data_IF_114264043972
#
_entry.id   IF_114264043972
#
_cell.length_a   1.000
_cell.length_b   1.000
_cell.length_c   1.000
_cell.angle_alpha   90.00
_cell.angle_beta   90.00
_cell.angle_gamma   90.00
#
_symmetry.space_group_name_H-M   'P 1'
#
loop_
_entity.id
_entity.type
_entity.pdbx_description
1 polymer ?
#
# COMPACT_ATOMS: atom_id res chain seq x y z
N UNK A 1 17.97 36.01 13.82
CA UNK A 1 18.51 34.39 13.55
C UNK A 1 18.62 33.44 14.42
N UNK A 2 19.68 33.91 15.12
CA UNK A 2 19.62 32.37 16.57
C UNK A 2 18.78 31.56 17.33
N UNK A 3 17.77 32.60 17.66
CA UNK A 3 16.68 32.79 18.72
C UNK A 3 15.37 31.32 17.90
N UNK A 4 15.29 31.24 16.52
CA UNK A 4 14.10 30.82 16.13
C UNK A 4 14.59 29.27 15.82
N UNK A 5 15.85 28.80 16.19
CA UNK A 5 16.34 27.37 15.99
C UNK A 5 16.61 26.54 17.43
N UNK A 6 17.25 27.64 18.50
CA UNK A 6 16.88 27.50 20.16
C UNK A 6 14.94 27.02 20.47
N UNK A 7 14.18 27.48 20.03
CA UNK A 7 12.93 27.20 19.95
C UNK A 7 12.46 25.82 19.21
N UNK A 8 12.71 25.84 18.25
CA UNK A 8 12.36 24.61 17.20
C UNK A 8 13.21 23.07 18.29
N UNK A 9 14.05 23.20 18.50
CA UNK A 9 14.99 21.86 19.29
C UNK A 9 14.64 22.17 20.80
N UNK A 10 14.06 23.09 21.16
CA UNK A 10 12.92 23.14 22.54
C UNK A 10 11.99 22.25 22.45
N UNK A 11 10.73 22.13 21.15
CA UNK A 11 9.93 22.46 20.66
C UNK A 11 9.98 20.24 20.71
N UNK A 12 11.19 19.83 19.94
CA UNK A 12 11.81 18.93 19.65
C UNK A 12 11.68 17.91 20.35
N UNK A 13 12.58 18.51 21.32
CA UNK A 13 13.14 17.55 22.74
C UNK A 13 11.90 17.54 24.14
N UNK A 14 11.25 18.51 23.50
CA UNK A 14 9.32 17.94 24.68
C UNK A 14 8.53 16.81 23.77
N UNK A 15 8.51 17.33 22.60
CA UNK A 15 7.99 15.68 21.95
C UNK A 15 8.33 15.00 22.80
N UNK A 16 9.84 14.32 21.98
CA UNK A 16 10.75 13.19 22.18
C UNK A 16 10.64 12.99 24.05
N UNK A 17 10.50 13.88 25.21
CA UNK A 17 10.41 13.30 26.09
C UNK A 17 8.51 13.07 26.46
N UNK A 18 7.81 13.95 26.01
CA UNK A 18 6.13 13.29 26.02
C UNK A 18 6.30 11.45 25.60
N UNK A 19 6.89 11.07 24.57
CA UNK A 19 6.62 10.37 24.24
C UNK A 19 7.63 8.89 25.09
N UNK A 20 9.17 9.69 25.43
CA UNK A 20 9.54 8.54 26.92
C UNK A 20 8.97 8.10 27.41
N UNK A 21 8.08 9.14 28.79
CA UNK A 21 7.34 9.52 29.48
C UNK A 21 5.86 8.44 29.68
N UNK A 22 5.44 8.68 28.53
CA UNK A 22 3.79 7.67 28.08
C UNK A 22 4.54 6.46 28.26
N UNK A 23 6.40 6.15 27.56
CA UNK A 23 6.80 4.38 27.48
C UNK A 23 7.14 4.20 28.86
N UNK A 24 7.64 4.81 29.62
CA UNK A 24 7.99 4.41 31.50
C UNK A 24 6.72 4.31 32.24
N UNK A 25 5.45 4.89 31.57
CA UNK A 25 4.49 5.08 32.49
C UNK A 25 3.82 3.45 32.34
N UNK A 26 4.36 2.15 31.31
CA UNK A 26 3.69 1.42 31.04
C UNK A 26 4.17 0.28 31.58
N UNK A 27 5.44 0.42 32.14
CA UNK A 27 6.46 -0.39 32.84
C UNK A 27 6.11 -0.94 34.51
N UNK A 28 5.32 -0.03 34.99
CA UNK A 28 5.52 -1.01 36.57
C UNK A 28 3.76 -1.13 36.89
N UNK A 29 3.28 -2.39 36.98
CA UNK A 29 2.42 -3.17 37.92
C UNK A 29 2.63 -4.35 37.74
N UNK A 30 3.16 -5.48 38.48
CA UNK A 30 3.20 -6.43 38.08
C UNK A 30 2.18 -7.01 39.55
N UNK A 31 1.24 -7.75 38.48
CA UNK A 31 -0.28 -8.84 39.33
C UNK A 31 -0.20 -10.10 38.60
N UNK A 32 -0.72 -11.35 39.37
CA UNK A 32 -0.99 -12.40 38.49
C UNK A 32 -2.07 -12.41 37.57
N UNK A 33 -2.88 -10.96 37.45
CA UNK A 33 -3.95 -10.18 36.47
C UNK A 33 -3.69 -9.35 35.94
N UNK A 34 -2.14 -8.81 35.72
CA UNK A 34 -1.48 -8.06 34.54
C UNK A 34 -0.79 -8.59 34.09
N UNK A 35 -1.13 -10.26 33.44
CA UNK A 35 -0.63 -11.46 32.75
C UNK A 35 -1.78 -10.99 31.71
N UNK A 36 -3.61 -10.42 32.53
CA UNK A 36 -4.45 -10.38 31.15
C UNK A 36 -3.90 -8.74 30.64
N UNK A 37 -3.04 -8.89 29.84
CA UNK A 37 -3.04 -8.01 28.78
C UNK A 37 -4.00 -7.11 28.37
N UNK A 38 -5.27 -5.81 28.13
CA UNK A 38 -5.47 -4.88 28.19
C UNK A 38 -6.35 -5.56 27.10
N UNK A 39 -7.80 -6.18 26.56
CA UNK A 39 -8.25 -6.56 25.51
C UNK A 39 -8.01 -5.35 24.62
N UNK A 40 -8.42 -4.13 25.17
CA UNK A 40 -8.99 -2.95 24.49
C UNK A 40 -7.20 -2.49 23.89
N UNK A 41 -6.82 -2.05 22.58
CA UNK A 41 -5.90 -1.44 22.83
C UNK A 41 -5.12 -0.96 21.17
N UNK A 42 -4.82 0.52 20.96
CA UNK A 42 -4.27 1.07 20.01
C UNK A 42 -3.19 0.64 19.75
N UNK A 43 -2.97 0.67 18.36
CA UNK A 43 -1.44 -0.19 18.14
C UNK A 43 -1.49 1.17 16.45
N UNK A 44 -0.21 1.33 16.43
CA UNK A 44 0.35 1.73 14.99
C UNK A 44 1.60 1.15 14.85
N UNK A 45 1.51 1.65 13.36
CA UNK A 45 2.74 0.46 12.43
C UNK A 45 3.14 1.10 11.29
N UNK A 46 4.13 1.38 10.97
CA UNK A 46 4.03 1.28 8.79
C UNK A 46 4.16 -0.07 8.65
N UNK A 47 3.98 -0.46 7.36
CA UNK A 47 4.29 -1.40 6.60
C UNK A 47 5.32 -1.02 5.46
N UNK A 48 6.39 -2.14 5.04
CA UNK A 48 6.35 -2.39 3.48
C UNK A 48 5.84 -2.99 3.05
N UNK A 49 6.05 -3.26 1.81
CA UNK A 49 5.26 -4.24 1.42
C UNK A 49 5.49 -4.32 -0.04
N UNK A 50 5.33 -5.82 -1.14
CA UNK A 50 6.33 -6.06 -2.20
C UNK A 50 5.10 -6.39 -2.73
N UNK A 51 4.85 -5.70 -3.81
CA UNK A 51 3.31 -5.54 -4.57
C UNK A 51 3.87 -6.52 -5.65
N UNK A 52 2.61 -7.08 -6.05
CA UNK A 52 2.67 -8.04 -7.21
C UNK A 52 1.36 -7.82 -8.17
N UNK A 53 1.37 -7.55 -9.80
CA UNK A 53 0.10 -7.38 -10.41
C UNK A 53 0.04 -8.77 -11.29
N UNK A 54 -0.86 -9.18 -10.62
CA UNK A 54 -1.28 -10.51 -11.51
C UNK A 54 -2.96 -10.29 -12.24
N UNK A 55 -2.77 -10.09 -13.67
CA UNK A 55 -3.63 -9.77 -14.70
C UNK A 55 -3.47 -10.32 -15.73
N UNK A 56 -4.00 -9.74 -17.00
CA UNK A 56 -3.54 -10.44 -18.52
C UNK A 56 -2.04 -9.98 -19.17
N UNK A 57 -1.06 -9.39 -18.06
CA UNK A 57 0.57 -9.32 -18.59
C UNK A 57 1.04 -10.09 -18.00
N UNK A 58 1.80 -11.38 -18.89
CA UNK A 58 2.71 -12.53 -19.00
C UNK A 58 3.71 -12.74 -17.79
N UNK A 59 4.49 -11.00 -17.73
CA UNK A 59 5.86 -11.11 -16.88
C UNK A 59 5.27 -9.86 -16.00
N UNK A 60 4.78 -10.59 -14.76
CA UNK A 60 4.87 -9.99 -13.66
C UNK A 60 5.86 -8.65 -12.72
N UNK A 61 6.49 -8.01 -13.30
CA UNK A 61 7.70 -7.05 -12.29
C UNK A 61 7.36 -6.89 -11.01
N UNK A 62 8.16 -7.06 -9.96
CA UNK A 62 8.18 -6.83 -7.89
C UNK A 62 8.09 -5.22 -8.04
N UNK A 63 7.32 -4.68 -7.73
CA UNK A 63 6.78 -3.53 -7.03
C UNK A 63 6.89 -3.56 -6.05
N UNK A 64 6.72 -2.22 -5.23
CA UNK A 64 7.20 -1.89 -3.55
C UNK A 64 5.83 -0.63 -3.20
N UNK A 65 5.31 -1.18 -2.17
CA UNK A 65 4.59 -0.36 -1.39
C UNK A 65 4.79 0.22 -0.17
N UNK A 66 4.74 0.88 0.54
CA UNK A 66 5.14 1.93 1.62
C UNK A 66 3.43 2.58 2.53
N UNK A 67 3.54 2.04 3.88
CA UNK A 67 2.35 2.58 4.47
C UNK A 67 2.09 3.15 5.98
N UNK A 68 0.64 3.25 6.44
CA UNK A 68 1.00 3.16 7.68
C UNK A 68 -0.36 2.61 7.92
N UNK A 69 -0.61 1.71 8.97
CA UNK A 69 -1.55 1.08 9.45
C UNK A 69 -2.07 1.80 10.98
N UNK A 70 -3.15 1.91 11.66
CA UNK A 70 -4.14 2.42 13.09
C UNK A 70 -4.98 0.83 13.23
N UNK A 71 -4.31 -0.08 14.27
CA UNK A 71 -4.91 -1.17 14.48
C UNK A 71 -6.13 -0.97 15.83
N UNK A 72 -7.17 -0.55 16.06
CA UNK A 72 -7.95 -0.80 17.88
C UNK A 72 -8.17 -2.62 17.31
N UNK A 73 -7.97 -2.95 18.68
CA UNK A 73 -8.20 -4.42 19.48
C UNK A 73 -9.06 -3.90 20.37
N UNK A 74 -10.62 -4.71 19.61
CA UNK A 74 -11.24 -5.07 20.66
C UNK A 74 -11.40 -6.34 21.90
N UNK A 75 -10.84 -7.02 21.01
CA UNK A 75 -10.59 -8.17 22.41
C UNK A 75 -8.85 -8.92 22.22
N UNK A 76 -8.76 -10.03 22.45
CA UNK A 76 -7.19 -10.32 22.32
C UNK A 76 -7.23 -11.39 20.80
N UNK A 77 -8.62 -11.63 20.19
CA UNK A 77 -8.54 -12.01 19.68
C UNK A 77 -9.42 -11.42 18.12
N UNK A 78 -10.29 -10.37 18.43
CA UNK A 78 -10.90 -9.16 17.31
C UNK A 78 -9.87 -7.89 17.36
N UNK A 79 -10.34 -7.67 16.10
CA UNK A 79 -9.45 -6.06 15.98
C UNK A 79 -9.69 -5.40 15.12
N UNK A 80 -9.95 -4.29 14.75
CA UNK A 80 -10.30 -3.51 13.71
C UNK A 80 -8.85 -2.59 13.05
N UNK A 81 -8.42 -2.64 12.27
CA UNK A 81 -7.03 -1.64 11.25
C UNK A 81 -7.69 -1.40 10.08
N UNK A 82 -7.61 0.19 10.27
CA UNK A 82 -7.42 1.06 9.12
C UNK A 82 -6.41 1.17 8.75
N UNK A 83 -5.88 1.14 7.35
CA UNK A 83 -4.80 1.25 6.71
C UNK A 83 -4.58 2.11 5.69
N UNK A 84 -3.45 3.19 4.91
CA UNK A 84 -3.43 3.63 3.65
C UNK A 84 -1.61 3.31 3.86
N UNK A 85 -2.01 3.21 1.84
CA UNK A 85 -0.27 2.73 1.93
C UNK A 85 -0.15 3.63 0.30
N UNK A 86 0.63 3.73 -0.31
CA UNK A 86 1.18 4.31 -1.25
C UNK A 86 2.32 3.27 -2.37
N UNK A 87 1.99 3.02 -3.70
CA UNK A 87 3.26 2.55 -4.69
C UNK A 87 2.92 2.12 -5.03
N UNK A 88 3.89 1.13 -6.25
CA UNK A 88 3.94 0.77 -7.25
C UNK A 88 3.40 -0.36 -7.77
N UNK A 89 2.79 -0.84 -8.69
CA UNK A 89 2.42 -2.31 -9.44
C UNK A 89 3.21 -2.22 -10.52
N UNK A 90 4.23 -2.75 -11.22
CA UNK A 90 4.81 -3.01 -12.39
C UNK A 90 4.51 -4.16 -13.39
N UNK A 91 4.72 -4.72 -14.42
CA UNK A 91 4.19 -5.54 -15.21
C UNK A 91 4.52 -5.36 -16.56
N UNK A 92 5.23 -6.21 -17.42
CA UNK A 92 5.78 -6.32 -18.68
C UNK A 92 4.65 -7.48 -19.38
N UNK A 93 4.06 -6.98 -20.88
CA UNK A 93 3.89 -7.85 -22.21
C UNK A 93 5.02 -8.41 -22.45
N UNK A 94 4.66 -9.70 -22.97
CA UNK A 94 5.51 -10.45 -24.27
C UNK A 94 5.46 -9.62 -25.44
N UNK A 95 5.21 -9.07 -25.89
CA UNK A 95 4.93 -7.92 -26.59
C UNK A 95 5.78 -6.64 -26.69
N UNK A 96 6.65 -6.57 -25.41
CA UNK A 96 7.06 -5.43 -24.88
C UNK A 96 6.17 -4.37 -24.86
N UNK A 97 5.60 -4.03 -24.03
CA UNK A 97 4.22 -3.32 -23.32
C UNK A 97 4.74 -3.17 -22.05
N UNK A 98 4.71 -2.47 -21.76
CA UNK A 98 5.15 -2.08 -19.91
C UNK A 98 4.34 -0.84 -19.36
N UNK A 99 3.75 -1.89 -18.54
CA UNK A 99 2.74 -0.80 -17.48
C UNK A 99 3.00 -0.53 -16.23
N UNK A 100 3.16 0.67 -15.55
CA UNK A 100 3.71 0.96 -14.61
C UNK A 100 2.00 2.01 -13.86
N UNK A 101 1.69 1.21 -12.61
CA UNK A 101 0.67 1.75 -11.60
C UNK A 101 0.80 2.10 -10.81
N UNK A 102 0.88 3.52 -10.17
CA UNK A 102 1.15 4.04 -8.90
C UNK A 102 -0.10 4.23 -8.51
N UNK A 103 -0.11 3.39 -7.14
CA UNK A 103 -1.32 3.53 -6.73
C UNK A 103 -1.47 4.19 -5.01
N UNK A 104 -2.78 4.29 -4.65
CA UNK A 104 -3.02 4.69 -2.94
C UNK A 104 -4.00 3.93 -2.64
N UNK A 105 -4.29 3.01 -1.56
CA UNK A 105 -4.87 2.56 -1.52
C UNK A 105 -5.47 3.24 0.03
N UNK A 106 -6.93 2.76 0.27
CA UNK A 106 -7.04 3.26 2.14
C UNK A 106 -8.08 1.88 2.01
N UNK A 107 -7.69 1.30 2.99
CA UNK A 107 -8.31 -0.07 3.53
C UNK A 107 -8.72 -0.08 5.07
N UNK A 108 -10.21 -0.43 5.29
CA UNK A 108 -10.84 -0.93 6.93
C UNK A 108 -11.14 -2.32 6.99
N UNK A 109 -10.48 -3.28 8.09
CA UNK A 109 -10.34 -4.83 7.78
C UNK A 109 -10.34 -4.95 9.17
N UNK A 110 -11.26 -5.69 9.37
CA UNK A 110 -11.21 -6.70 10.50
C UNK A 110 -9.91 -7.65 10.49
N UNK A 111 -9.76 -7.83 11.51
CA UNK A 111 -8.42 -8.71 12.01
C UNK A 111 -8.67 -10.05 13.23
N UNK A 112 -8.75 -10.91 12.28
CA UNK A 112 -9.18 -11.97 13.49
C UNK A 112 -7.98 -13.07 14.05
N UNK A 113 -7.10 -13.42 15.23
CA UNK A 113 -6.37 -13.81 15.27
C UNK A 113 -6.54 -15.93 15.62
N UNK A 114 -5.82 -16.21 14.86
CA UNK A 114 -6.14 -17.60 14.97
C UNK A 114 -5.01 -18.36 16.28
N UNK A 115 -6.24 -19.10 16.72
CA UNK A 115 -5.59 -20.24 17.76
C UNK A 115 -5.27 -19.16 18.98
N UNK A 116 -6.13 -18.45 19.14
CA UNK A 116 -6.40 -17.53 20.54
C UNK A 116 -7.94 -17.94 21.29
N UNK A 117 -8.48 -19.29 21.32
CA UNK A 117 -9.50 -19.82 21.85
C UNK A 117 -9.70 -19.66 23.29
N UNK A 118 -8.97 -19.67 23.88
CA UNK A 118 -8.34 -19.36 25.28
C UNK A 118 -8.35 -18.21 25.86
N UNK A 119 -9.45 -17.51 26.53
CA UNK A 119 -9.53 -15.80 27.31
C UNK A 119 -9.22 -16.05 28.40
N UNK A 120 -8.63 -17.01 29.10
CA UNK A 120 -7.72 -17.31 30.42
C UNK A 120 -6.34 -17.57 29.93
N UNK A 121 -5.85 -17.81 29.13
CA UNK A 121 -4.39 -18.32 29.19
C UNK A 121 -3.35 -17.35 28.09
N UNK A 122 -2.16 -16.98 29.23
CA UNK A 122 -0.90 -16.48 27.94
C UNK A 122 -0.95 -16.45 26.82
N UNK A 123 -0.95 -15.06 25.72
CA UNK A 123 -1.01 -15.31 24.78
C UNK A 123 0.47 -15.89 24.29
N UNK A 124 0.16 -16.20 22.81
CA UNK A 124 1.61 -17.42 22.34
C UNK A 124 2.44 -16.22 21.76
N UNK A 125 3.63 -16.34 21.57
CA UNK A 125 5.25 -15.52 21.57
C UNK A 125 4.63 -15.19 19.95
N UNK A 126 4.21 -16.11 19.11
CA UNK A 126 4.19 -16.16 17.69
C UNK A 126 2.45 -16.79 17.50
N UNK A 127 1.78 -15.61 16.56
CA UNK A 127 0.12 -15.54 16.35
C UNK A 127 -0.38 -15.49 14.84
N UNK A 128 -0.98 -16.21 14.62
CA UNK A 128 -1.12 -16.33 13.10
C UNK A 128 -2.78 -15.37 13.20
N UNK A 129 -2.88 -14.56 12.43
CA UNK A 129 -4.21 -13.77 12.19
C UNK A 129 -4.59 -13.85 10.57
N UNK A 130 -5.96 -13.69 10.68
CA UNK A 130 -6.59 -13.26 9.10
C UNK A 130 -7.07 -12.42 9.09
N UNK A 131 -7.43 -11.29 7.97
CA UNK A 131 -7.94 -10.47 8.06
C UNK A 131 -9.05 -10.22 6.54
N UNK A 132 -9.86 -9.64 6.34
CA UNK A 132 -11.18 -9.49 5.72
C UNK A 132 -11.65 -8.08 5.73
N UNK A 133 -11.62 -7.46 4.48
CA UNK A 133 -12.91 -6.51 4.62
C UNK A 133 -12.89 -5.42 2.96
N UNK A 134 -13.00 -4.26 3.30
CA UNK A 134 -13.06 -3.43 1.85
C UNK A 134 -12.21 -2.13 2.25
N UNK A 135 -11.93 -1.88 0.63
CA UNK A 135 -11.37 -0.49 0.53
C UNK A 135 -11.15 0.33 -0.91
N UNK A 136 -10.83 0.93 -0.54
CA UNK A 136 -10.40 1.73 -2.17
C UNK A 136 -9.13 1.73 -2.21
N UNK A 137 -8.89 1.84 -4.03
CA UNK A 137 -7.83 2.10 -3.91
C UNK A 137 -7.88 3.20 -5.51
N UNK A 138 -7.02 4.19 -5.68
CA UNK A 138 -6.48 5.12 -6.29
C UNK A 138 -5.57 4.78 -7.32
N UNK A 139 -5.85 4.54 -8.92
CA UNK A 139 -5.00 3.97 -9.64
C UNK A 139 -4.57 5.35 -10.50
N UNK A 140 -3.23 5.38 -10.85
CA UNK A 140 -2.98 6.05 -11.81
C UNK A 140 -1.59 5.08 -12.93
N UNK A 141 -2.39 3.93 -14.09
CA UNK A 141 -2.08 3.57 -14.92
C UNK A 141 -1.55 4.19 -15.77
N UNK A 142 -0.13 3.87 -16.32
CA UNK A 142 0.55 4.65 -17.66
C UNK A 142 1.02 2.96 -18.47
N UNK A 143 0.81 2.80 -19.62
CA UNK A 143 1.24 1.49 -19.98
C UNK A 143 2.15 2.54 -21.42
N UNK A 144 3.21 2.14 -21.93
CA UNK A 144 3.68 1.96 -23.10
C UNK A 144 4.47 1.20 -23.90
N UNK A 145 5.07 1.10 -25.19
CA UNK A 145 5.65 0.42 -25.88
C UNK A 145 7.49 0.67 -25.80
N UNK A 146 7.94 -0.48 -25.69
CA UNK A 146 9.46 -0.14 -25.94
C UNK A 146 9.88 0.21 -27.05
N UNK A 147 9.12 -0.80 -28.17
CA UNK A 147 9.69 -1.19 -29.72
C UNK A 147 8.69 0.04 -30.75
N UNK A 148 9.15 1.19 -31.31
CA UNK A 148 8.31 1.48 -32.23
C UNK A 148 7.12 0.63 -33.50
N UNK A 149 7.82 -0.54 -33.73
CA UNK A 149 7.15 -1.04 -34.43
C UNK A 149 5.72 -1.53 -34.15
N UNK A 150 5.79 -2.18 -33.04
CA UNK A 150 4.71 -3.05 -32.00
C UNK A 150 3.73 -1.66 -31.47
N UNK A 151 3.96 -0.23 -31.61
CA UNK A 151 3.59 0.73 -31.33
C UNK A 151 2.81 1.34 -32.28
N UNK A 152 3.52 1.66 -33.47
CA UNK A 152 2.39 1.46 -34.93
C UNK A 152 1.40 0.77 -35.01
N UNK A 153 1.62 -0.26 -34.92
CA UNK A 153 0.87 -1.77 -35.77
C UNK A 153 -0.25 -1.29 -34.30
N UNK A 154 -0.03 -1.14 -32.99
CA UNK A 154 -1.13 -1.13 -31.69
C UNK A 154 -1.97 0.16 -31.79
N UNK A 155 -1.61 1.22 -33.11
CA UNK A 155 -2.32 2.38 -32.64
C UNK A 155 -2.85 2.45 -34.10
N UNK A 156 -2.39 1.66 -35.06
CA UNK A 156 -2.86 1.63 -36.39
C UNK A 156 -4.78 1.22 -36.20
N UNK A 157 -4.24 -0.12 -35.24
CA UNK A 157 -5.56 -0.90 -34.81
C UNK A 157 -6.62 -0.21 -33.98
N UNK A 158 -5.86 0.38 -32.67
CA UNK A 158 -6.61 0.70 -31.49
C UNK A 158 -6.93 2.17 -32.04
N UNK A 159 -5.72 2.77 -31.81
CA UNK A 159 -5.37 4.15 -31.59
C UNK A 159 -6.80 5.06 -32.00
N UNK A 160 -7.50 5.26 -32.90
CA UNK A 160 -8.56 5.69 -34.11
C UNK A 160 -10.33 5.72 -32.95
N UNK A 161 -10.02 4.34 -32.09
CA UNK A 161 -11.16 3.82 -31.51
C UNK A 161 -11.24 4.08 -29.61
N UNK A 162 -10.55 4.19 -29.53
CA UNK A 162 -9.67 4.66 -27.88
C UNK A 162 -9.19 5.76 -27.36
N UNK A 163 -10.10 6.41 -26.60
CA UNK A 163 -9.90 7.55 -26.12
C UNK A 163 -8.96 7.59 -24.98
N UNK A 164 -8.17 6.54 -24.78
CA UNK A 164 -7.60 6.61 -23.74
C UNK A 164 -6.00 6.18 -24.03
N UNK A 165 -5.99 6.34 -25.52
CA UNK A 165 -4.65 5.86 -26.46
C UNK A 165 -4.07 6.81 -26.92
N UNK A 166 -2.72 7.51 -26.68
CA UNK A 166 -2.19 8.59 -27.47
C UNK A 166 -1.28 8.31 -28.04
N UNK A 167 -0.96 8.72 -29.55
CA UNK A 167 0.30 8.02 -30.12
C UNK A 167 1.35 9.20 -29.88
N UNK A 168 2.30 9.27 -29.98
CA UNK A 168 3.55 10.07 -29.27
C UNK A 168 4.62 10.07 -30.55
N UNK A 169 5.15 11.07 -30.96
CA UNK A 169 6.15 10.93 -32.10
C UNK A 169 7.62 11.52 -31.42
N UNK A 170 8.72 10.80 -32.27
CA UNK A 170 10.25 11.23 -31.73
C UNK A 170 10.40 12.61 -30.95
N UNK A 171 9.31 13.34 -31.11
CA UNK A 171 10.00 14.84 -30.85
C UNK A 171 9.40 14.64 -29.15
N UNK A 172 8.31 13.91 -28.91
CA UNK A 172 7.32 13.55 -27.77
C UNK A 172 6.31 14.40 -27.71
N UNK A 173 5.87 14.92 -29.04
CA UNK A 173 4.73 15.59 -29.28
C UNK A 173 3.75 14.46 -29.48
N UNK A 174 2.39 14.69 -29.20
CA UNK A 174 0.97 13.89 -30.05
C UNK A 174 1.00 14.17 -31.36
N UNK A 175 0.76 13.17 -31.76
CA UNK A 175 0.50 12.83 -33.37
C UNK A 175 -0.51 11.43 -33.48
N UNK A 176 -1.33 12.02 -34.47
CA UNK A 176 -2.34 10.92 -35.20
C UNK A 176 -1.87 10.42 -36.27
N UNK A 177 -0.40 10.73 -36.98
CA UNK A 177 0.02 10.30 -38.16
C UNK A 177 0.78 8.68 -38.07
N UNK A 178 0.39 7.63 -38.59
CA UNK A 178 1.12 6.17 -38.01
C UNK A 178 2.59 6.45 -38.04
N UNK A 179 2.85 6.91 -39.09
CA UNK A 179 4.24 6.68 -39.67
C UNK A 179 5.01 7.38 -38.91
N UNK A 180 4.83 8.72 -38.28
CA UNK A 180 5.62 9.24 -37.46
C UNK A 180 5.37 9.28 -36.22
N UNK A 181 4.74 8.09 -35.37
CA UNK A 181 5.10 7.23 -34.37
C UNK A 181 6.02 6.64 -33.83
N UNK A 182 6.34 6.96 -33.22
CA UNK A 182 7.73 6.16 -32.12
C UNK A 182 7.10 5.18 -30.31
N UNK A 183 6.07 5.84 -29.53
CA UNK A 183 5.30 5.35 -28.88
C UNK A 183 3.84 5.37 -29.03
N UNK A 184 3.16 4.79 -27.87
CA UNK A 184 1.51 4.57 -27.89
C UNK A 184 1.33 4.56 -26.52
N UNK A 185 1.29 5.94 -25.72
CA UNK A 185 0.70 5.61 -24.00
C UNK A 185 -0.79 5.71 -24.11
N UNK A 186 -0.77 4.48 -23.17
CA UNK A 186 -2.37 4.36 -22.71
C UNK A 186 -2.78 4.67 -21.30
N UNK A 187 -3.26 5.63 -20.42
CA UNK A 187 -3.84 6.21 -19.47
C UNK A 187 -4.66 5.93 -18.45
N UNK A 188 -4.91 5.18 -17.59
CA UNK A 188 -6.31 5.22 -17.12
C UNK A 188 -5.64 5.77 -15.23
N UNK A 189 -6.51 6.76 -15.10
CA UNK A 189 -6.79 7.26 -13.49
C UNK A 189 -8.83 7.02 -13.00
N UNK A 190 -8.45 6.11 -12.35
CA UNK A 190 -9.74 5.80 -11.61
C UNK A 190 -9.71 5.29 -9.90
N UNK A 191 -11.22 5.13 -9.50
CA UNK A 191 -10.58 5.20 -7.95
C UNK A 191 -12.11 3.58 -7.92
N UNK A 192 -11.53 2.57 -7.77
CA UNK A 192 -11.90 1.16 -7.62
C UNK A 192 -11.84 0.45 -5.98
N UNK A 193 -13.33 0.06 -5.77
CA UNK A 193 -13.41 -0.83 -4.52
C UNK A 193 -12.73 -1.73 -4.98
N UNK A 194 -11.78 -1.76 -3.51
CA UNK A 194 -10.81 -3.41 -3.26
C UNK A 194 -11.61 -4.22 -1.90
N UNK A 195 -11.48 -5.52 -2.07
CA UNK A 195 -11.61 -6.55 -1.28
C UNK A 195 -10.00 -6.98 -0.68
N UNK A 196 -9.83 -6.03 0.58
CA UNK A 196 -8.54 -7.03 1.02
C UNK A 196 -8.78 -7.99 2.21
N UNK A 197 -7.90 -8.81 1.43
CA UNK A 197 -8.13 -10.27 2.42
C UNK A 197 -6.94 -10.79 2.72
N UNK A 198 -6.32 -11.95 3.65
CA UNK A 198 -5.19 -12.61 3.89
C UNK A 198 -4.70 -13.35 5.63
N UNK A 199 -4.00 -13.40 5.30
CA UNK A 199 -3.28 -13.83 6.81
C UNK A 199 -1.68 -13.31 6.93
N UNK A 200 -1.17 -13.40 8.59
CA UNK A 200 -0.59 -12.91 9.03
C UNK A 200 0.02 -13.57 10.46
N UNK A 201 1.09 -13.28 10.27
CA UNK A 201 2.10 -13.51 11.59
C UNK A 201 2.36 -12.39 12.47
N UNK A 202 1.83 -12.29 13.74
CA UNK A 202 2.15 -11.10 14.63
C UNK A 202 2.91 -12.00 15.48
N UNK A 203 4.39 -11.14 15.87
CA UNK A 203 4.96 -11.85 17.33
C UNK A 203 4.96 -10.70 18.39
N UNK A 204 4.86 -11.05 19.64
CA UNK A 204 4.08 -10.07 20.65
C UNK A 204 5.02 -9.75 21.96
#
# INVERSE_FOLDING_TARGET
>A
MLKNNIMKQLKLSLVVLTLLCFTASEAQVGSYFSKFRPGKKWSVGLQISPTFLNGDLDDPKLGLSGGAHLKYSISQTFGLKLSGSIGQLKAVSDENYEVNNNFQDFSFVGVYTLGNISFLRPLRKVQLYTFFGLGAIRSNAEGGFTESENARAFYAEFGNQAKFITGIDASGNETSNVNDIEDVRAEYQGTDIIIPFGFGLKRN
#
